data_IF_580148837957
#
_entry.id   IF_580148837957
#
_cell.length_a   1.000
_cell.length_b   1.000
_cell.length_c   1.000
_cell.angle_alpha   90.00
_cell.angle_beta   90.00
_cell.angle_gamma   90.00
#
_symmetry.space_group_name_H-M   'P 1'
#
loop_
_entity.id
_entity.type
_entity.pdbx_description
1 polymer ?
#
# COMPACT_ATOMS: atom_id res chain seq x y z
N UNK A 1 -10.71 21.35 3.29
CA UNK A 1 -9.85 22.12 2.45
C UNK A 1 -8.30 21.97 1.91
N UNK A 2 -8.38 20.91 0.49
CA UNK A 2 -6.98 21.13 0.20
C UNK A 2 -5.92 21.64 0.50
N UNK A 3 -4.81 22.23 0.72
CA UNK A 3 -3.96 23.24 0.82
C UNK A 3 -3.43 23.48 -0.89
N UNK A 4 -3.10 22.56 -1.52
CA UNK A 4 -2.42 22.25 -2.62
C UNK A 4 -3.59 21.84 -3.97
N UNK A 5 -2.96 22.26 -4.83
CA UNK A 5 -4.03 21.79 -6.33
C UNK A 5 -3.64 20.44 -6.25
N UNK A 6 -5.00 19.36 -7.06
CA UNK A 6 -4.69 17.79 -7.18
C UNK A 6 -3.59 17.60 -7.75
N UNK A 7 -3.05 18.25 -9.03
CA UNK A 7 -2.19 18.00 -9.62
C UNK A 7 -0.54 18.02 -8.67
N UNK A 8 -0.82 19.16 -7.95
CA UNK A 8 0.46 19.51 -7.32
C UNK A 8 0.77 18.61 -6.13
N UNK A 9 -0.86 17.99 -5.41
CA UNK A 9 -0.52 16.56 -4.48
C UNK A 9 -0.34 15.83 -5.33
N UNK A 10 -0.44 15.33 -6.26
CA UNK A 10 -0.17 13.98 -7.04
C UNK A 10 1.05 14.19 -7.60
N UNK A 11 1.90 15.42 -7.61
CA UNK A 11 3.10 15.97 -7.98
C UNK A 11 4.23 15.13 -6.76
N UNK A 12 3.53 15.93 -5.38
CA UNK A 12 3.98 15.87 -4.04
C UNK A 12 4.20 14.47 -3.75
N UNK A 13 3.14 13.46 -3.66
CA UNK A 13 3.00 12.00 -3.14
C UNK A 13 4.19 11.22 -4.02
N UNK A 14 4.13 11.50 -5.40
CA UNK A 14 5.29 10.98 -6.33
C UNK A 14 6.71 11.44 -5.66
N UNK A 15 7.15 12.07 -5.84
CA UNK A 15 8.46 12.80 -4.90
C UNK A 15 8.60 12.50 -4.09
N UNK A 16 7.67 12.72 -3.02
CA UNK A 16 7.77 11.65 -1.37
C UNK A 16 8.15 10.59 -1.36
N UNK A 17 7.23 9.61 -2.03
CA UNK A 17 7.29 8.45 -2.40
C UNK A 17 8.84 7.97 -2.94
N UNK A 18 9.16 8.26 -4.06
CA UNK A 18 10.27 8.03 -4.57
C UNK A 18 11.17 8.12 -3.90
N UNK A 19 11.60 9.42 -2.73
CA UNK A 19 12.61 9.84 -2.43
C UNK A 19 12.52 9.18 -0.30
N UNK A 20 11.32 9.22 -0.11
CA UNK A 20 11.28 9.16 1.66
C UNK A 20 11.04 7.75 1.78
N UNK A 21 11.02 7.04 1.05
CA UNK A 21 9.51 5.49 1.97
C UNK A 21 10.44 4.90 2.20
N UNK A 22 12.28 4.61 2.34
CA UNK A 22 12.99 3.99 2.49
C UNK A 22 13.25 4.83 3.96
N UNK A 23 13.14 5.98 4.13
CA UNK A 23 13.68 6.31 5.05
C UNK A 23 12.55 6.19 6.41
N UNK A 24 11.43 6.10 6.16
CA UNK A 24 9.88 6.43 6.41
C UNK A 24 10.01 4.24 7.36
N UNK A 25 10.52 3.47 6.35
CA UNK A 25 10.58 2.42 6.67
C UNK A 25 11.40 1.82 7.83
N UNK A 26 12.23 2.58 7.28
CA UNK A 26 13.88 2.41 8.04
C UNK A 26 13.50 2.74 10.10
N UNK A 27 12.74 4.07 9.93
CA UNK A 27 12.65 4.39 11.07
C UNK A 27 11.34 3.25 12.05
N UNK A 28 10.36 3.06 11.26
CA UNK A 28 9.22 2.10 11.98
C UNK A 28 9.78 0.67 12.34
N UNK A 29 11.20 0.18 11.22
CA UNK A 29 11.78 -0.72 12.21
C UNK A 29 12.89 -0.17 13.46
N UNK A 30 12.93 0.58 13.53
CA UNK A 30 14.26 1.05 14.77
C UNK A 30 12.86 1.68 16.21
N UNK A 31 11.56 1.87 15.55
CA UNK A 31 10.88 2.68 16.73
C UNK A 31 10.22 1.07 17.48
N UNK A 32 10.23 1.78 18.90
CA UNK A 32 9.28 1.08 19.86
C UNK A 32 7.98 1.28 20.16
N UNK A 33 7.02 0.37 20.31
CA UNK A 33 5.72 0.55 20.45
C UNK A 33 5.84 1.13 21.95
N UNK A 34 6.38 0.21 22.71
CA UNK A 34 6.76 0.65 24.09
C UNK A 34 7.05 1.85 24.65
N UNK A 35 7.93 2.75 24.05
CA UNK A 35 8.97 3.65 24.62
C UNK A 35 8.54 5.13 23.39
N UNK A 36 8.61 4.74 22.06
CA UNK A 36 8.30 5.88 20.93
C UNK A 36 6.20 6.08 20.27
N UNK A 37 5.64 5.46 21.35
CA UNK A 37 4.32 5.33 20.50
C UNK A 37 3.78 6.20 19.70
N UNK A 38 4.66 7.40 19.88
CA UNK A 38 3.85 8.58 18.83
C UNK A 38 4.49 8.73 17.56
N UNK A 39 5.91 8.27 17.68
CA UNK A 39 6.35 8.42 16.85
C UNK A 39 6.21 7.31 15.77
N UNK A 40 5.53 6.32 16.00
CA UNK A 40 5.59 4.94 15.50
C UNK A 40 4.22 5.50 14.99
N UNK A 41 2.93 5.69 15.85
CA UNK A 41 2.20 6.22 14.63
C UNK A 41 1.89 7.36 14.21
N UNK A 42 2.58 8.45 13.68
CA UNK A 42 3.03 9.23 13.28
C UNK A 42 3.72 8.31 11.92
N UNK A 43 4.80 7.73 11.97
CA UNK A 43 5.34 7.46 10.97
C UNK A 43 4.22 6.48 9.97
N UNK A 44 3.18 5.42 10.63
CA UNK A 44 2.30 4.52 10.21
C UNK A 44 1.31 5.78 9.68
N UNK A 45 0.88 6.48 9.97
CA UNK A 45 0.33 7.99 9.33
C UNK A 45 0.36 8.56 8.41
N UNK A 46 2.10 9.01 8.07
CA UNK A 46 2.33 9.38 7.08
C UNK A 46 2.12 8.38 6.19
N UNK A 47 2.60 7.05 6.20
CA UNK A 47 2.29 5.86 4.69
C UNK A 47 0.86 5.78 4.53
N UNK A 48 -0.39 5.73 5.59
CA UNK A 48 -1.62 5.85 5.44
C UNK A 48 -2.31 7.07 4.30
N UNK A 49 -1.29 7.88 4.41
CA UNK A 49 -2.03 9.38 3.86
C UNK A 49 -1.21 8.92 2.24
N UNK A 50 -0.33 8.16 2.16
CA UNK A 50 0.12 7.92 0.41
C UNK A 50 -1.22 7.22 -0.22
N UNK A 51 -1.92 8.13 -1.49
CA UNK A 51 -2.19 7.88 -2.14
C UNK A 51 -2.39 5.69 -2.61
N UNK A 52 -3.69 5.03 -3.14
CA UNK A 52 -3.68 3.87 -3.44
C UNK A 52 -2.56 3.54 -4.55
N UNK A 53 -2.17 2.87 -4.24
CA UNK A 53 -0.64 1.97 -4.86
C UNK A 53 -1.22 1.54 -6.11
N UNK A 54 -2.23 1.60 -6.88
CA UNK A 54 -3.09 1.52 -8.36
C UNK A 54 -2.30 3.00 -8.83
N UNK A 55 -2.29 4.17 -8.10
CA UNK A 55 -2.37 5.65 -9.06
C UNK A 55 -1.13 6.25 -8.51
N UNK A 56 -0.56 5.46 -6.81
CA UNK A 56 0.98 6.30 -7.25
C UNK A 56 1.82 4.82 -7.22
N UNK A 57 2.55 4.83 -8.61
CA UNK A 57 3.16 4.02 -8.62
C UNK A 57 4.90 3.67 -7.87
N UNK A 58 5.04 4.76 -7.17
CA UNK A 58 6.08 4.45 -6.67
C UNK A 58 6.11 3.58 -5.37
N UNK A 59 5.17 3.85 -4.57
CA UNK A 59 4.87 3.67 -3.39
C UNK A 59 4.23 1.83 -4.12
N UNK A 60 3.98 1.50 -4.70
CA UNK A 60 3.54 0.26 -5.77
C UNK A 60 4.79 -0.60 -5.53
N UNK A 61 5.76 0.14 -6.31
CA UNK A 61 7.53 -0.58 -6.31
C UNK A 61 7.78 -0.88 -5.32
N UNK A 62 7.70 -0.01 -4.31
CA UNK A 62 8.27 0.08 -2.94
C UNK A 62 7.70 -1.30 -1.91
N UNK A 63 6.53 -1.24 -2.14
CA UNK A 63 5.57 -2.29 -1.41
C UNK A 63 6.19 -3.78 -2.00
N UNK A 64 6.21 -3.69 -3.33
CA UNK A 64 6.62 -4.88 -4.16
C UNK A 64 8.07 -5.32 -4.41
N UNK A 65 8.85 -4.50 -3.54
CA UNK A 65 10.55 -5.00 -3.34
C UNK A 65 10.26 -5.61 -1.99
N UNK A 66 10.94 -6.57 -1.52
CA UNK A 66 11.31 -7.55 -1.00
C UNK A 66 12.01 -7.47 0.13
N UNK A 67 12.66 -6.46 0.24
CA UNK A 67 13.89 -5.87 0.79
C UNK A 67 13.85 -4.50 1.33
N UNK A 68 13.41 -3.94 0.69
CA UNK A 68 12.63 -2.46 1.10
C UNK A 68 11.28 -2.23 1.94
N UNK A 69 10.17 -3.42 1.79
CA UNK A 69 9.43 -3.59 2.30
C UNK A 69 9.36 -4.59 3.38
N UNK A 70 10.68 -5.08 3.95
CA UNK A 70 10.60 -6.39 4.55
C UNK A 70 10.30 -5.98 6.15
N UNK A 71 9.96 -7.11 6.99
CA UNK A 71 8.94 -6.83 7.91
C UNK A 71 7.91 -5.81 8.37
N UNK A 72 7.74 -4.72 7.09
CA UNK A 72 6.80 -3.72 7.41
C UNK A 72 5.46 -3.96 7.59
N UNK A 73 4.84 -4.77 6.93
CA UNK A 73 3.46 -5.02 7.09
C UNK A 73 3.24 -5.58 8.36
N UNK A 74 3.98 -6.57 8.65
CA UNK A 74 4.05 -7.36 10.31
C UNK A 74 3.96 -6.24 11.22
N UNK A 75 5.00 -5.22 11.07
CA UNK A 75 5.11 -4.14 12.03
C UNK A 75 3.89 -2.86 11.86
N UNK A 76 3.04 -3.01 11.14
CA UNK A 76 1.88 -1.63 10.62
C UNK A 76 1.33 -2.75 11.90
N UNK A 77 0.76 -4.28 11.15
CA UNK A 77 -0.20 -4.92 11.89
C UNK A 77 -0.42 -5.26 13.08
N UNK A 78 1.15 -5.38 13.54
CA UNK A 78 1.00 -5.34 15.32
C UNK A 78 0.76 -4.49 15.71
N UNK A 79 1.30 -2.86 15.11
CA UNK A 79 0.96 -1.64 15.44
C UNK A 79 -0.58 -1.39 15.90
N UNK A 80 -1.58 -2.01 14.86
CA UNK A 80 -2.93 -1.64 15.55
C UNK A 80 -3.29 -2.49 16.20
N UNK A 81 -2.81 -3.79 16.72
CA UNK A 81 -3.79 -4.93 17.46
C UNK A 81 -3.14 -4.23 19.27
N UNK A 82 -1.69 -3.35 19.36
CA UNK A 82 -1.27 -3.14 19.94
C UNK A 82 -1.85 -1.60 20.66
N UNK A 83 -2.88 -1.09 19.54
CA UNK A 83 -3.58 -0.46 19.75
C UNK A 83 -3.00 1.65 19.72
N UNK A 84 -2.90 1.72 18.33
CA UNK A 84 -2.24 2.84 18.31
C UNK A 84 -3.22 3.97 18.69
N UNK A 85 -2.60 5.13 18.84
CA UNK A 85 -3.38 6.23 18.69
C UNK A 85 -3.77 7.37 17.68
N UNK A 86 -5.17 7.32 17.44
CA UNK A 86 -5.28 7.49 16.05
C UNK A 86 -6.25 9.25 16.16
N UNK A 87 -5.29 9.63 15.50
CA UNK A 87 -4.97 11.53 15.40
C UNK A 87 -5.98 11.77 13.89
N UNK A 88 -6.85 12.79 13.94
CA UNK A 88 -7.17 13.37 12.37
C UNK A 88 -6.20 13.56 11.48
N UNK A 89 -6.15 13.57 10.40
CA UNK A 89 -6.95 13.38 9.51
C UNK A 89 -6.88 11.41 9.29
N UNK A 90 -5.95 11.36 9.58
CA UNK A 90 -5.90 9.73 9.73
C UNK A 90 -6.69 8.76 10.87
N UNK A 91 -7.87 8.16 10.96
CA UNK A 91 -8.08 7.16 11.58
C UNK A 91 -7.86 5.89 11.47
N UNK A 92 -8.77 5.14 12.26
CA UNK A 92 -8.50 3.37 11.97
C UNK A 92 -8.91 3.23 10.63
N UNK A 93 -9.55 3.63 9.44
CA UNK A 93 -10.35 3.21 8.10
C UNK A 93 -8.60 2.88 7.08
N UNK A 94 -7.71 4.46 7.37
CA UNK A 94 -6.69 4.62 6.97
C UNK A 94 -5.43 3.53 7.50
N UNK A 95 -5.34 3.19 8.61
CA UNK A 95 -4.72 2.33 8.68
C UNK A 95 -5.04 0.57 8.46
N UNK A 96 -6.69 0.91 8.21
CA UNK A 96 -6.77 -0.88 7.70
C UNK A 96 -6.52 -0.63 6.27
N UNK A 97 -6.82 0.31 5.57
CA UNK A 97 -6.50 0.54 4.05
C UNK A 97 -5.21 0.39 3.97
N UNK A 98 -4.30 1.23 4.71
CA UNK A 98 -2.60 0.61 4.93
C UNK A 98 -2.28 -0.92 4.69
N UNK A 99 -3.22 -1.68 5.84
CA UNK A 99 -2.70 -2.75 5.77
C UNK A 99 -3.47 -3.87 4.53
N UNK A 100 -4.34 -3.41 3.95
CA UNK A 100 -5.27 -3.82 2.68
C UNK A 100 -4.06 -3.61 1.87
N UNK A 101 -3.21 -2.51 1.55
CA UNK A 101 -2.33 -2.50 0.62
C UNK A 101 -0.96 -3.35 0.83
N UNK A 102 -0.25 -3.71 1.84
CA UNK A 102 0.61 -4.22 2.73
C UNK A 102 0.47 -6.08 2.02
N UNK A 103 -1.18 -6.32 2.24
CA UNK A 103 -1.61 -8.03 2.08
C UNK A 103 -1.77 -8.22 0.38
N UNK A 104 -2.07 -6.80 0.17
CA UNK A 104 -2.34 -7.06 -1.72
C UNK A 104 -0.94 -6.91 -2.04
N UNK A 105 -0.17 -5.98 -1.74
CA UNK A 105 1.34 -5.68 -2.89
C UNK A 105 2.82 -6.00 -2.30
N UNK A 106 2.53 -5.99 -1.06
CA UNK A 106 4.11 -7.03 -0.73
C UNK A 106 3.88 -8.73 -1.18
N UNK A 107 5.05 -9.21 -1.15
CA UNK A 107 5.12 -10.79 -1.40
C UNK A 107 4.85 -11.24 0.29
N UNK A 108 3.60 -11.89 0.07
CA UNK A 108 3.63 -13.31 0.31
C UNK A 108 4.55 -14.26 1.42
N UNK A 109 5.90 -14.45 1.11
CA UNK A 109 6.99 -14.64 1.44
C UNK A 109 7.56 -13.67 2.20
N UNK A 110 7.12 -12.39 2.65
CA UNK A 110 7.61 -11.73 3.72
C UNK A 110 6.62 -12.31 4.90
N UNK A 111 5.76 -12.77 4.99
CA UNK A 111 5.50 -13.31 6.20
C UNK A 111 5.79 -14.53 6.72
N UNK A 112 6.00 -15.34 7.96
CA UNK A 112 6.47 -17.06 8.76
C UNK A 112 6.00 -18.25 7.83
N UNK A 113 4.47 -17.72 7.35
CA UNK A 113 3.79 -19.35 7.01
C UNK A 113 3.59 -19.32 5.39
N UNK A 114 4.28 -17.90 4.60
CA UNK A 114 3.65 -17.57 3.52
C UNK A 114 2.37 -17.63 2.63
N UNK A 115 1.65 -17.36 3.82
CA UNK A 115 0.16 -17.15 3.10
C UNK A 115 0.13 -15.63 2.91
N UNK A 116 0.45 -14.56 3.48
CA UNK A 116 0.56 -13.43 3.83
C UNK A 116 1.83 -12.86 3.70
N UNK A 117 2.01 -11.48 3.43
CA UNK A 117 2.91 -10.80 3.96
C UNK A 117 3.29 -10.28 5.87
N UNK A 118 1.60 -10.28 6.26
CA UNK A 118 1.85 -10.18 7.75
C UNK A 118 2.63 -11.51 8.40
N UNK A 119 2.73 -11.92 9.57
CA UNK A 119 3.20 -13.02 10.42
C UNK A 119 2.28 -13.73 11.37
N UNK A 120 1.89 -14.87 10.61
CA UNK A 120 0.37 -15.62 11.15
C UNK A 120 -0.14 -15.48 12.48
N UNK A 121 0.54 -15.20 13.77
CA UNK A 121 0.08 -14.93 14.86
C UNK A 121 -0.60 -13.00 14.93
N UNK A 122 0.15 -12.22 14.37
CA UNK A 122 0.01 -10.89 14.15
C UNK A 122 -1.26 -10.85 13.16
N UNK A 123 -1.63 -11.84 12.37
CA UNK A 123 -2.57 -12.07 11.39
C UNK A 123 -4.16 -12.42 12.50
N UNK A 124 -3.70 -13.50 13.44
CA UNK A 124 -4.67 -14.17 13.87
C UNK A 124 -4.99 -12.66 14.75
N UNK A 125 -4.37 -12.12 15.68
CA UNK A 125 -4.63 -10.70 16.46
C UNK A 125 -5.23 -9.91 16.27
N UNK A 126 -5.05 -9.75 14.99
CA UNK A 126 -5.30 -8.42 14.02
C UNK A 126 -7.10 -8.68 13.64
N UNK A 127 -7.35 -10.47 13.49
CA UNK A 127 -8.63 -10.49 13.22
C UNK A 127 -9.27 -10.47 14.24
N UNK A 128 -9.19 -11.05 15.76
CA UNK A 128 -9.26 -10.55 16.76
C UNK A 128 -9.89 -8.95 17.62
N UNK A 129 -8.84 -8.37 16.83
CA UNK A 129 -8.56 -6.96 17.18
C UNK A 129 -10.21 -6.34 16.58
N UNK A 130 -9.99 -6.81 15.05
CA UNK A 130 -11.31 -6.47 14.52
C UNK A 130 -12.88 -7.07 14.51
N UNK A 131 -12.74 -7.90 15.32
CA UNK A 131 -13.93 -8.68 15.55
C UNK A 131 -14.61 -7.77 16.65
N UNK A 132 -13.60 -7.22 17.71
CA UNK A 132 -14.24 -7.01 18.92
C UNK A 132 -14.34 -5.21 18.25
N UNK A 133 -13.86 -4.25 17.41
CA UNK A 133 -14.23 -2.95 17.00
C UNK A 133 -15.30 -3.42 16.35
N UNK A 134 -15.78 -4.13 15.08
CA UNK A 134 -16.71 -3.82 14.77
C UNK A 134 -18.09 -4.13 15.54
N UNK A 135 -18.92 -3.55 15.24
CA UNK A 135 -20.13 -3.20 16.06
C UNK A 135 -20.86 -4.87 15.13
N UNK A 136 -21.55 -5.39 16.13
CA UNK A 136 -22.36 -6.79 15.60
C UNK A 136 -23.95 -5.76 14.83
N UNK A 137 -23.87 -5.34 13.96
CA UNK A 137 -25.11 -4.48 13.64
C UNK A 137 -25.90 -5.69 12.64
N UNK A 138 -26.99 -5.88 12.72
CA UNK A 138 -28.30 -6.50 11.77
C UNK A 138 -28.49 -5.74 10.56
N UNK A 139 -27.71 -5.75 9.30
CA UNK A 139 -28.22 -5.85 8.12
C UNK A 139 -28.18 -4.52 8.08
N UNK A 140 -26.89 -3.35 8.22
CA UNK A 140 -26.35 -2.53 7.89
C UNK A 140 -25.26 -2.14 7.78
N UNK A 141 -24.42 -2.15 6.80
CA UNK A 141 -22.89 -1.74 7.04
C UNK A 141 -23.10 -0.33 7.04
N UNK A 142 -22.46 0.30 8.54
CA UNK A 142 -22.02 1.46 8.69
C UNK A 142 -20.73 1.86 7.64
N UNK A 143 -20.86 3.03 7.23
CA UNK A 143 -19.53 3.56 6.49
C UNK A 143 -18.47 3.27 6.88
N UNK A 144 -18.49 3.94 8.42
CA UNK A 144 -17.30 4.16 9.43
C UNK A 144 -16.53 2.54 9.20
N UNK A 145 -17.00 1.72 8.97
CA UNK A 145 -16.38 0.31 9.06
C UNK A 145 -15.89 -0.11 8.08
N UNK A 146 -16.50 0.16 6.82
CA UNK A 146 -16.13 -0.35 5.65
C UNK A 146 -14.63 -1.21 5.66
N UNK A 147 -14.05 -0.63 5.58
CA UNK A 147 -12.11 -0.54 5.59
C UNK A 147 -11.87 -1.77 6.39
N UNK A 148 -12.71 -1.83 7.41
CA UNK A 148 -12.15 -2.68 8.98
C UNK A 148 -13.29 -4.24 8.16
N UNK A 149 -14.10 -3.88 8.00
CA UNK A 149 -15.10 -4.47 7.33
C UNK A 149 -14.44 -5.74 6.20
N UNK A 150 -14.11 -4.93 4.76
CA UNK A 150 -13.30 -5.27 4.44
C UNK A 150 -11.67 -5.99 4.40
N UNK A 151 -10.96 -5.45 5.66
CA UNK A 151 -10.14 -5.40 6.11
C UNK A 151 -10.20 -7.71 6.79
N UNK A 152 -11.47 -7.21 7.32
CA UNK A 152 -11.52 -8.86 8.06
C UNK A 152 -12.30 -9.91 6.97
N UNK A 153 -13.01 -9.54 6.27
CA UNK A 153 -13.28 -10.70 4.96
C UNK A 153 -11.80 -10.75 4.46
N UNK A 154 -11.07 -10.14 4.36
CA UNK A 154 -9.64 -10.73 3.42
C UNK A 154 -8.96 -11.41 4.51
N UNK A 155 -8.48 -10.76 5.59
CA UNK A 155 -8.32 -11.97 6.61
C UNK A 155 -8.75 -13.20 6.58
N UNK A 156 -9.87 -13.22 6.50
CA UNK A 156 -10.53 -14.70 6.60
C UNK A 156 -10.37 -15.75 5.15
N UNK A 157 -10.45 -14.72 4.26
CA UNK A 157 -10.15 -15.45 2.82
C UNK A 157 -8.66 -15.78 2.81
N UNK A 158 -7.62 -15.48 3.35
CA UNK A 158 -6.33 -16.27 3.61
C UNK A 158 -6.12 -17.51 4.01
N UNK A 159 -7.19 -17.33 5.53
CA UNK A 159 -6.94 -18.27 6.19
C UNK A 159 -7.60 -19.31 5.72
N UNK A 160 -8.60 -18.98 5.07
CA UNK A 160 -9.09 -19.97 4.72
C UNK A 160 -8.62 -20.58 3.42
N UNK A 161 -7.59 -20.49 2.75
CA UNK A 161 -7.24 -21.05 1.53
C UNK A 161 -6.36 -21.61 1.58
N UNK A 162 -5.38 -22.49 0.95
CA UNK A 162 -4.09 -22.99 0.99
C UNK A 162 -2.97 -22.15 0.63
N UNK A 163 -1.95 -21.79 1.28
CA UNK A 163 -0.66 -21.28 1.11
C UNK A 163 -0.85 -19.40 0.09
N UNK A 164 -0.44 -19.20 -0.49
CA UNK A 164 -0.81 -17.41 -0.76
C UNK A 164 -1.89 -17.47 -2.00
N UNK A 165 -2.71 -18.74 -1.91
CA UNK A 165 -3.44 -19.05 -3.21
C UNK A 165 -4.36 -17.66 -3.16
N UNK A 166 -4.86 -16.96 -2.58
CA UNK A 166 -5.85 -15.74 -1.80
C UNK A 166 -5.12 -14.41 -3.10
N UNK A 167 -4.10 -14.24 -2.31
CA UNK A 167 -3.42 -12.98 -2.71
C UNK A 167 -2.50 -13.21 -3.90
N UNK A 168 -1.69 -14.64 -4.34
CA UNK A 168 -1.24 -14.46 -5.90
C UNK A 168 -2.71 -14.41 -6.80
N UNK A 169 -3.65 -14.75 -6.64
CA UNK A 169 -5.13 -14.54 -7.47
C UNK A 169 -5.40 -12.82 -7.47
N UNK A 170 -5.85 -12.53 -6.30
CA UNK A 170 -5.66 -11.11 -6.38
C UNK A 170 -4.45 -10.27 -6.94
N UNK A 171 -3.57 -10.57 -6.71
CA UNK A 171 -1.93 -9.83 -7.41
C UNK A 171 -2.09 -9.70 -8.67
N UNK A 172 -2.23 -10.82 -8.91
CA UNK A 172 -2.41 -11.00 -10.52
C UNK A 172 -3.45 -10.56 -11.48
N UNK A 173 -4.72 -9.99 -11.11
CA UNK A 173 -5.77 -9.28 -11.04
C UNK A 173 -5.50 -8.03 -11.06
N UNK A 174 -4.86 -7.41 -10.10
CA UNK A 174 -4.28 -5.93 -9.58
C UNK A 174 -2.74 -5.85 -10.52
N UNK A 175 -1.95 -6.39 -11.29
CA UNK A 175 -1.07 -6.01 -11.92
C UNK A 175 -1.87 -5.82 -13.31
N UNK A 176 -2.65 -6.59 -13.82
CA UNK A 176 -3.35 -6.33 -15.32
C UNK A 176 -3.91 -5.40 -15.11
N UNK A 177 -4.24 -4.33 -13.97
CA UNK A 177 -4.75 -3.16 -14.34
C UNK A 177 -3.97 -1.74 -14.45
N UNK A 178 -2.66 -1.96 -13.70
CA UNK A 178 -1.20 -0.91 -13.96
C UNK A 178 -0.45 -1.44 -14.16
N UNK A 179 -0.27 -2.66 -15.23
CA UNK A 179 0.71 -2.65 -15.86
C UNK A 179 0.67 -2.09 -17.29
N UNK A 180 -0.46 -1.23 -17.59
CA UNK A 180 -0.71 -0.29 -18.69
C UNK A 180 0.20 0.69 -19.30
N UNK A 181 0.15 0.84 -20.89
CA UNK A 181 1.10 1.39 -21.77
C UNK A 181 0.22 3.11 -21.29
N UNK A 182 1.13 3.66 -20.86
CA UNK A 182 0.86 5.27 -20.72
C UNK A 182 0.86 6.40 -21.74
N UNK A 183 0.10 5.86 -22.65
CA UNK A 183 -0.09 6.55 -24.23
C UNK A 183 -1.76 6.80 -23.74
N UNK A 184 -2.06 8.02 -24.29
CA UNK A 184 -3.41 8.32 -24.53
C UNK A 184 -4.48 7.10 -25.01
N UNK A 185 -5.05 6.31 -24.36
CA UNK A 185 -6.50 5.37 -24.41
C UNK A 185 -6.01 4.44 -25.85
N UNK A 186 -4.29 4.04 -25.92
CA UNK A 186 -3.52 3.12 -26.04
C UNK A 186 -3.76 1.46 -26.40
N UNK A 187 -4.27 1.65 -25.01
CA UNK A 187 -4.59 -0.23 -24.95
C UNK A 187 -3.88 -0.98 -24.92
N UNK A 188 -2.77 -1.01 -25.93
CA UNK A 188 -1.96 -2.27 -26.22
C UNK A 188 -0.91 -2.61 -24.63
N UNK A 189 -0.33 -3.61 -24.92
CA UNK A 189 0.61 -4.06 -24.16
C UNK A 189 2.15 -3.72 -23.86
N UNK A 190 2.65 -2.94 -23.08
CA UNK A 190 3.98 -2.11 -23.11
C UNK A 190 5.05 -3.30 -22.86
N UNK A 191 5.83 -2.75 -23.59
CA UNK A 191 7.18 -4.10 -23.83
C UNK A 191 8.29 -2.86 -23.74
N UNK A 192 7.87 -1.81 -23.43
CA UNK A 192 9.50 -0.30 -22.97
C UNK A 192 8.86 0.38 -22.04
N UNK A 193 9.99 -0.20 -20.88
CA UNK A 193 10.06 0.58 -19.62
C UNK A 193 10.91 1.98 -20.17
N UNK A 194 10.26 3.21 -19.17
CA UNK A 194 11.02 4.13 -18.76
C UNK A 194 12.52 4.48 -18.46
N UNK A 195 13.10 4.47 -18.80
CA UNK A 195 14.77 3.87 -18.58
C UNK A 195 15.35 4.88 -17.62
N UNK A 196 14.41 5.93 -17.06
CA UNK A 196 15.27 6.93 -16.25
C UNK A 196 14.26 6.40 -14.56
N UNK A 197 13.07 6.36 -14.45
CA UNK A 197 12.40 6.05 -13.42
C UNK A 197 11.72 4.13 -13.21
N UNK A 198 12.13 3.88 -14.67
CA UNK A 198 11.99 2.21 -14.66
C UNK A 198 10.38 1.69 -14.23
N UNK A 199 9.39 3.10 -13.86
CA UNK A 199 8.32 2.62 -13.18
C UNK A 199 7.11 3.15 -14.68
N UNK A 200 7.04 3.85 -15.26
CA UNK A 200 5.76 3.77 -16.35
C UNK A 200 6.54 2.86 -17.45
N UNK A 201 5.39 2.21 -18.48
CA UNK A 201 5.55 1.28 -19.66
C UNK A 201 4.46 1.82 -20.49
N UNK A 202 5.46 1.47 -21.53
CA UNK A 202 5.13 2.40 -22.58
C UNK A 202 4.90 0.91 -24.15
N UNK A 203 3.92 0.86 -25.54
CA UNK A 203 4.21 0.08 -26.35
C UNK A 203 5.66 0.53 -27.50
N UNK A 204 5.49 1.65 -26.89
CA UNK A 204 6.60 2.52 -28.17
C UNK A 204 6.87 4.10 -27.62
N UNK A 205 7.85 4.65 -28.76
CA UNK A 205 8.43 5.69 -28.53
C UNK A 205 7.64 6.79 -28.36
N UNK A 206 6.23 6.44 -29.13
CA UNK A 206 5.08 7.73 -29.68
C UNK A 206 4.74 7.76 -27.87
N UNK A 207 3.73 6.86 -27.73
CA UNK A 207 3.17 6.91 -25.93
C UNK A 207 3.96 7.36 -25.08
N UNK A 208 5.47 7.39 -24.72
CA UNK A 208 6.56 7.80 -24.13
C UNK A 208 6.79 9.23 -24.68
N UNK A 209 6.58 9.55 -25.57
CA UNK A 209 6.82 10.93 -26.20
C UNK A 209 5.92 12.12 -25.29
N UNK A 210 4.53 11.13 -25.80
CA UNK A 210 3.22 12.40 -25.38
C UNK A 210 2.54 11.81 -23.98
N UNK A 211 3.43 11.00 -23.11
CA UNK A 211 2.68 11.06 -21.71
C UNK A 211 4.33 11.70 -21.34
N UNK A 212 5.05 11.83 -21.83
CA UNK A 212 6.16 12.43 -21.14
C UNK A 212 6.19 14.51 -21.27
N UNK A 213 5.10 14.69 -22.26
CA UNK A 213 4.70 15.56 -22.81
C UNK A 213 3.34 16.08 -21.42
N UNK A 214 2.75 15.31 -21.28
CA UNK A 214 1.24 15.30 -20.72
C UNK A 214 1.68 14.66 -19.37
N UNK A 215 2.88 15.03 -18.42
CA UNK A 215 2.80 15.15 -16.87
C UNK A 215 3.51 13.92 -16.29
N UNK A 216 4.20 13.18 -16.90
CA UNK A 216 5.00 12.11 -16.66
C UNK A 216 6.46 12.75 -16.50
N UNK A 217 6.93 13.76 -17.31
CA UNK A 217 7.97 14.49 -17.01
C UNK A 217 8.30 15.24 -15.36
N UNK A 218 7.50 15.47 -14.93
CA UNK A 218 7.13 16.49 -13.47
C UNK A 218 7.32 15.20 -12.48
N UNK A 219 6.80 13.96 -13.20
CA UNK A 219 6.54 12.74 -11.92
C UNK A 219 7.82 11.28 -12.30
N UNK A 220 9.29 11.44 -12.66
CA UNK A 220 9.86 11.13 -13.24
C UNK A 220 11.30 11.01 -12.40
N UNK A 221 11.22 9.81 -11.61
CA UNK A 221 12.43 10.14 -10.66
C UNK A 221 12.32 8.71 -10.55
N UNK A 222 14.45 8.76 -9.57
CA UNK A 222 14.77 7.53 -10.06
C UNK A 222 14.71 6.78 -8.38
N UNK A 223 14.20 5.12 -8.04
CA UNK A 223 14.31 5.48 -6.86
C UNK A 223 15.49 3.95 -6.49
N UNK A 224 15.67 3.87 -5.27
CA UNK A 224 16.67 3.20 -4.86
C UNK A 224 16.31 1.63 -4.35
N UNK A 225 15.16 1.44 -4.54
CA UNK A 225 14.54 0.35 -4.07
C UNK A 225 13.63 -0.12 -5.47
#
# INVERSE_FOLDING_TARGET
MLILPPEALSIFWSVFTAHHLTDVASSLRRLSHATQKQALSIAIRILSLIPDPKKEPYFRKFLQNATAAKDLPTIIARSFVQGTTWKPPAGPEEHCTLIIHTLFWCDPALGDDGKASIDADVRTALATALDSLIPRTEGRIDRRFVDMERLRGILRAIEGMPGAHFLNSTQSHLRGQVDLCGGNMCGEEPDLACSKCKTARYCGKECQAWHWKNGHKARCFTTDY
#
